data_IF_688259977933
#
_entry.id   IF_688259977933
#
_cell.length_a   1.000
_cell.length_b   1.000
_cell.length_c   1.000
_cell.angle_alpha   90.00
_cell.angle_beta   90.00
_cell.angle_gamma   90.00
#
_symmetry.space_group_name_H-M   'P 1'
#
loop_
_entity.id
_entity.type
_entity.pdbx_description
1 polymer ?
#
# COMPACT_ATOMS: atom_id res chain seq x y z
N UNK A 1 -6.04 -20.92 19.39
CA UNK A 1 -6.27 -19.60 19.70
C UNK A 1 -6.15 -18.55 18.91
N UNK A 2 -7.24 -18.60 17.34
CA UNK A 2 -7.03 -17.52 16.48
C UNK A 2 -7.29 -16.05 16.48
N UNK A 3 -6.23 -15.41 17.58
CA UNK A 3 -6.63 -14.02 17.64
C UNK A 3 -6.24 -13.18 16.33
N UNK A 4 -6.90 -13.30 15.82
CA UNK A 4 -6.63 -12.49 14.58
C UNK A 4 -7.06 -10.73 14.70
N UNK A 5 -7.29 -10.45 15.66
CA UNK A 5 -7.26 -8.96 16.25
C UNK A 5 -6.29 -8.70 16.48
N UNK A 6 -5.03 -9.21 16.95
CA UNK A 6 -3.67 -9.47 17.51
C UNK A 6 -3.12 -9.04 16.44
N UNK A 7 -3.12 -9.76 15.41
CA UNK A 7 -2.90 -9.22 14.10
C UNK A 7 -3.29 -7.98 13.11
N UNK A 8 -4.58 -7.40 13.40
CA UNK A 8 -4.97 -6.05 12.95
C UNK A 8 -4.07 -5.06 13.16
N UNK A 9 -3.35 -4.70 11.82
CA UNK A 9 -2.28 -3.27 12.15
C UNK A 9 -3.01 -2.30 12.48
N UNK A 10 -3.78 -1.83 11.70
CA UNK A 10 -4.75 -1.10 11.64
C UNK A 10 -6.31 -0.90 10.99
N UNK A 11 -6.93 -0.54 11.77
CA UNK A 11 -8.79 -0.52 11.26
C UNK A 11 -8.75 0.99 10.42
N UNK A 12 -9.43 0.62 9.24
CA UNK A 12 -10.36 1.95 7.99
C UNK A 12 -11.02 2.82 9.14
N UNK A 13 -10.48 3.70 8.99
CA UNK A 13 -11.52 4.74 9.14
C UNK A 13 -12.32 5.86 7.83
N UNK A 14 -11.80 5.18 6.63
CA UNK A 14 -12.19 5.93 5.57
C UNK A 14 -12.30 5.08 4.12
N UNK A 15 -13.32 3.94 4.64
CA UNK A 15 -13.78 3.61 3.31
C UNK A 15 -13.57 3.65 1.84
N UNK A 16 -13.70 5.01 1.64
CA UNK A 16 -13.78 5.13 0.70
C UNK A 16 -12.37 5.70 -0.53
N UNK A 17 -11.42 5.74 0.44
CA UNK A 17 -10.12 6.39 0.14
C UNK A 17 -8.94 4.87 0.41
N UNK A 18 -9.94 4.11 1.10
CA UNK A 18 -8.66 3.23 1.82
C UNK A 18 -7.95 2.13 1.13
N UNK A 19 -8.46 1.95 -0.05
CA UNK A 19 -8.06 1.14 -1.58
C UNK A 19 -7.98 1.55 -2.68
N UNK A 20 -7.01 1.31 -3.59
CA UNK A 20 -7.17 2.37 -4.56
C UNK A 20 -6.18 1.09 -5.68
N UNK A 21 -7.28 0.74 -7.15
CA UNK A 21 -6.42 -0.02 -7.97
C UNK A 21 -6.91 0.26 -9.06
N UNK A 22 -6.01 0.47 -10.02
CA UNK A 22 -6.29 1.01 -11.68
C UNK A 22 -4.73 0.34 -12.35
N UNK A 23 -4.88 0.67 -13.73
CA UNK A 23 -4.26 -0.29 -14.67
C UNK A 23 -2.90 0.48 -14.47
N UNK A 24 -2.24 1.65 -14.20
CA UNK A 24 -1.55 2.25 -14.01
C UNK A 24 -0.61 2.57 -12.22
N UNK A 25 -1.01 1.54 -11.05
CA UNK A 25 -1.01 1.82 -10.15
C UNK A 25 -0.99 0.34 -9.43
N UNK A 26 0.24 -0.63 -8.20
CA UNK A 26 0.08 -1.30 -8.01
C UNK A 26 -1.05 -1.45 -6.83
N UNK A 27 -1.12 -2.27 -6.44
CA UNK A 27 -2.31 -2.63 -5.06
C UNK A 27 -2.50 -1.47 -3.87
N UNK A 28 -2.26 -0.32 -4.15
CA UNK A 28 -2.80 0.75 -3.31
C UNK A 28 -3.65 0.66 -1.98
N UNK A 29 -3.02 1.01 -0.99
CA UNK A 29 -3.90 0.88 0.50
C UNK A 29 -4.12 2.54 0.64
N UNK A 30 -5.13 3.19 -0.57
CA UNK A 30 -5.22 4.63 -0.94
C UNK A 30 -3.77 5.33 -1.49
N UNK A 31 -4.10 6.71 -0.53
CA UNK A 31 -2.74 7.84 0.09
C UNK A 31 -2.36 6.92 1.07
N UNK A 32 -2.41 6.39 1.79
CA UNK A 32 -1.52 5.86 3.09
C UNK A 32 -0.64 5.02 2.69
N UNK A 33 -0.48 4.29 2.03
CA UNK A 33 0.85 4.07 1.03
C UNK A 33 0.77 4.09 -0.39
N UNK A 34 1.47 4.76 -1.12
CA UNK A 34 1.99 5.30 -2.44
C UNK A 34 2.92 4.28 -3.36
N UNK A 35 2.71 3.15 -4.00
CA UNK A 35 3.88 2.70 -5.04
C UNK A 35 3.57 2.61 -6.31
N UNK A 36 4.21 3.71 -7.11
CA UNK A 36 4.24 3.86 -8.81
C UNK A 36 5.14 4.41 -9.09
N UNK A 37 5.20 4.19 -10.54
CA UNK A 37 6.22 4.91 -11.19
C UNK A 37 5.70 5.97 -11.75
N UNK A 38 6.58 6.83 -11.11
CA UNK A 38 5.96 8.42 -12.10
C UNK A 38 5.85 8.95 -12.88
N UNK A 39 4.98 9.47 -13.44
CA UNK A 39 4.12 10.07 -14.96
C UNK A 39 5.66 10.24 -15.83
N UNK A 40 5.79 9.80 -16.93
CA UNK A 40 7.18 10.06 -17.48
C UNK A 40 8.13 9.57 -17.26
N UNK A 41 8.62 8.23 -16.49
CA UNK A 41 9.33 7.49 -16.25
C UNK A 41 8.77 5.98 -17.02
N UNK A 42 9.93 5.40 -17.82
CA UNK A 42 9.81 4.55 -18.80
C UNK A 42 10.22 3.23 -18.19
N UNK A 43 11.15 3.46 -16.63
CA UNK A 43 11.28 2.33 -16.11
C UNK A 43 10.48 1.47 -15.55
N UNK A 44 10.99 0.23 -15.99
CA UNK A 44 9.54 -0.65 -14.98
C UNK A 44 9.38 -0.97 -13.57
N UNK A 45 10.21 -0.38 -12.67
CA UNK A 45 10.53 -0.14 -11.27
C UNK A 45 9.66 1.00 -10.50
N UNK A 46 9.49 0.21 -9.58
CA UNK A 46 8.87 1.38 -8.99
C UNK A 46 9.79 2.57 -8.57
N UNK A 47 9.35 3.92 -8.79
CA UNK A 47 10.55 4.59 -8.43
C UNK A 47 10.14 5.95 -7.34
N UNK A 48 8.65 5.68 -7.09
CA UNK A 48 7.83 6.63 -6.13
C UNK A 48 7.43 5.82 -4.98
N UNK A 49 7.53 6.37 -4.16
CA UNK A 49 7.08 5.55 -2.55
C UNK A 49 6.79 6.63 -1.56
N UNK A 50 5.53 7.12 -1.02
CA UNK A 50 5.23 7.79 -0.37
C UNK A 50 4.43 7.00 0.64
N UNK A 51 4.45 7.30 2.00
CA UNK A 51 3.40 6.73 3.04
C UNK A 51 2.64 8.10 3.86
N UNK A 52 1.26 7.64 4.24
CA UNK A 52 0.78 8.84 4.36
C UNK A 52 0.24 8.27 5.60
N UNK A 53 -0.51 9.20 6.74
CA UNK A 53 -2.04 8.50 7.50
C UNK A 53 -3.12 9.27 7.31
N UNK A 54 -3.91 8.87 6.24
CA UNK A 54 -5.39 9.41 5.59
C UNK A 54 -6.34 8.33 6.23
N UNK A 55 -7.02 6.89 5.53
CA UNK A 55 -7.77 6.41 5.62
C UNK A 55 -7.15 5.04 6.81
N UNK A 56 -6.84 5.09 7.82
CA UNK A 56 -6.30 3.88 8.15
C UNK A 56 -6.16 4.61 10.06
N UNK A 57 -6.62 4.23 10.96
CA UNK A 57 -6.28 4.58 12.11
C UNK A 57 -4.76 4.76 12.78
N UNK A 58 -3.99 4.06 12.26
CA UNK A 58 -2.79 4.06 12.44
C UNK A 58 -1.57 4.01 10.88
N UNK A 59 -0.64 4.53 11.15
CA UNK A 59 0.33 4.61 9.93
C UNK A 59 0.65 3.21 9.70
N UNK A 60 0.42 3.51 8.06
CA UNK A 60 1.08 1.47 7.97
C UNK A 60 2.76 1.63 8.03
N UNK A 61 3.18 2.15 8.04
CA UNK A 61 4.77 2.18 8.38
C UNK A 61 4.71 3.45 10.02
N UNK A 62 5.74 2.95 10.45
CA UNK A 62 6.15 3.99 11.77
C UNK A 62 6.15 5.26 11.29
N UNK A 63 7.07 5.73 9.91
CA UNK A 63 7.31 6.96 10.31
C UNK A 63 6.32 7.47 8.65
N UNK A 64 5.90 8.55 8.54
CA UNK A 64 5.16 8.67 7.31
C UNK A 64 6.43 9.68 6.15
N UNK A 65 5.92 10.12 4.83
CA UNK A 65 6.88 10.54 4.56
C UNK A 65 7.25 10.02 2.82
N UNK A 66 8.00 10.11 2.05
CA UNK A 66 8.87 9.69 1.00
C UNK A 66 9.78 9.00 2.13
N UNK A 67 9.76 7.62 0.92
CA UNK A 67 10.81 6.51 1.43
C UNK A 67 11.72 5.98 0.20
N UNK A 68 12.25 4.77 -0.10
CA UNK A 68 13.22 4.33 -1.16
C UNK A 68 12.99 2.68 -0.50
N UNK A 69 13.08 2.02 -1.90
CA UNK A 69 13.06 0.55 -1.85
C UNK A 69 13.38 0.05 -2.40
N UNK A 70 14.45 -0.73 -1.66
CA UNK A 70 15.85 -1.34 -2.13
C UNK A 70 15.02 -2.56 -2.95
N UNK A 71 14.07 -3.31 -2.69
CA UNK A 71 13.37 -4.68 -3.11
C UNK A 71 12.22 -5.11 -2.40
N UNK A 72 11.45 -5.39 -3.72
CA UNK A 72 9.98 -5.73 -3.12
C UNK A 72 10.27 -7.12 -3.66
N UNK A 73 8.75 -7.74 -3.01
CA UNK A 73 8.18 -9.26 -3.75
C UNK A 73 6.49 -9.05 -3.89
N UNK A 74 5.73 -8.95 -5.20
CA UNK A 74 4.72 -8.75 -5.70
C UNK A 74 4.14 -10.49 -5.32
N UNK A 75 2.97 -10.35 -5.32
CA UNK A 75 2.32 -11.99 -4.53
C UNK A 75 0.85 -11.96 -5.12
N UNK A 76 0.50 -12.86 -5.97
CA UNK A 76 -0.84 -12.48 -6.39
C UNK A 76 -1.91 -13.84 -5.70
N UNK A 77 -2.60 -13.54 -4.66
CA UNK A 77 -3.94 -14.77 -4.32
C UNK A 77 -4.93 -14.96 -5.19
N UNK A 78 -4.50 -16.17 -5.95
CA UNK A 78 -5.46 -16.94 -6.96
C UNK A 78 -6.30 -17.64 -5.82
N UNK A 79 -7.76 -18.03 -6.19
CA UNK A 79 -8.56 -19.06 -5.78
C UNK A 79 -8.31 -20.34 -6.08
N UNK A 80 -8.10 -21.34 -5.01
CA UNK A 80 -8.37 -22.29 -5.56
C UNK A 80 -9.33 -23.16 -6.20
N UNK A 81 -9.27 -23.95 -7.16
CA UNK A 81 -10.37 -24.11 -8.00
C UNK A 81 -10.89 -25.68 -7.30
#
# INVERSE_FOLDING_TARGET
KNNFKDSILSNIIDVNHAIYYGENVGPAFGRDIDIYVKWGDSSKDYNYCLCEQKSYERGIRSKGGLFLIEDYEVFQIIKKK
#
